data_IF_888336193427
#
_entry.id   IF_888336193427
#
_cell.length_a   1.000
_cell.length_b   1.000
_cell.length_c   1.000
_cell.angle_alpha   90.00
_cell.angle_beta   90.00
_cell.angle_gamma   90.00
#
_symmetry.space_group_name_H-M   'P 1'
#
loop_
_entity.id
_entity.type
_entity.pdbx_description
1 polymer ?
#
# COMPACT_ATOMS: atom_id res chain seq x y z
N UNK A 1 18.15 20.24 29.23
CA UNK A 1 17.13 21.45 29.58
C UNK A 1 15.92 20.95 28.07
N UNK A 2 14.94 20.29 28.15
CA UNK A 2 13.98 20.05 27.84
C UNK A 2 12.75 21.23 28.42
N UNK A 3 12.81 22.12 27.68
CA UNK A 3 11.37 23.46 27.83
C UNK A 3 10.02 22.57 28.01
N UNK A 4 9.63 23.47 28.68
CA UNK A 4 8.25 23.34 29.53
C UNK A 4 7.16 23.37 28.19
N UNK A 5 6.35 22.68 27.80
CA UNK A 5 5.26 22.75 27.04
C UNK A 5 4.25 23.92 26.82
N UNK A 6 4.13 24.61 25.88
CA UNK A 6 3.85 26.31 25.73
C UNK A 6 2.46 26.14 26.37
N UNK A 7 1.45 27.02 26.40
CA UNK A 7 -0.07 26.62 26.54
C UNK A 7 -0.54 26.60 24.90
N UNK A 8 -1.27 25.73 24.31
CA UNK A 8 -1.71 25.40 23.40
C UNK A 8 -0.83 24.34 22.67
N UNK A 9 0.36 23.77 23.11
CA UNK A 9 0.77 22.84 21.90
C UNK A 9 -0.09 21.03 21.92
N UNK A 10 -0.14 20.67 20.92
CA UNK A 10 -0.81 19.42 20.73
C UNK A 10 0.06 18.44 21.19
N UNK A 11 -0.73 17.03 22.08
CA UNK A 11 0.03 16.58 22.61
C UNK A 11 0.30 15.25 21.49
N UNK A 12 1.54 14.79 21.30
CA UNK A 12 1.68 13.47 20.01
C UNK A 12 2.08 12.31 20.91
N UNK A 13 0.91 11.36 20.44
CA UNK A 13 1.08 10.06 21.04
C UNK A 13 2.03 9.19 19.75
N UNK A 14 3.08 7.95 20.62
CA UNK A 14 3.79 6.91 20.03
C UNK A 14 2.86 5.82 19.44
N UNK A 15 2.36 6.05 17.93
CA UNK A 15 1.48 4.70 17.93
C UNK A 15 2.77 3.89 17.44
N UNK A 16 1.92 2.76 18.16
CA UNK A 16 2.44 1.53 17.65
C UNK A 16 2.99 0.85 16.41
N UNK A 17 4.24 0.25 15.86
CA UNK A 17 4.32 0.08 14.26
C UNK A 17 3.25 -0.71 13.77
N UNK A 18 2.83 -1.72 14.27
CA UNK A 18 1.85 -2.60 13.67
C UNK A 18 0.64 -1.88 13.16
N UNK A 19 0.10 -0.31 13.80
CA UNK A 19 -0.77 0.32 13.83
C UNK A 19 -0.32 1.12 12.77
N UNK A 20 0.81 1.73 12.82
CA UNK A 20 0.96 2.67 11.70
C UNK A 20 1.08 1.77 10.02
N UNK A 21 1.59 0.25 10.34
CA UNK A 21 1.64 -0.24 9.33
C UNK A 21 0.23 -0.49 8.44
N UNK A 22 -0.51 -0.87 9.39
CA UNK A 22 -1.80 -1.61 9.10
C UNK A 22 -2.86 0.02 8.46
N UNK A 23 -2.43 1.12 8.73
CA UNK A 23 -2.72 2.26 8.29
C UNK A 23 -2.17 2.71 6.83
N UNK A 24 -1.33 2.80 6.69
CA UNK A 24 -0.32 2.83 5.44
C UNK A 24 -1.13 1.54 4.27
N UNK A 25 -0.84 0.28 4.98
CA UNK A 25 -1.65 -0.42 3.86
C UNK A 25 -3.42 0.08 3.75
N UNK A 26 -4.32 0.28 4.63
CA UNK A 26 -5.47 1.29 4.58
C UNK A 26 -5.23 1.88 3.27
N UNK A 27 -4.41 3.42 3.86
CA UNK A 27 -3.88 4.11 2.85
C UNK A 27 -3.95 3.93 1.51
N UNK A 28 -2.78 2.61 1.69
CA UNK A 28 -2.73 2.40 0.02
C UNK A 28 -3.76 1.57 -0.79
N UNK A 29 -4.85 1.05 0.03
CA UNK A 29 -5.77 0.36 -0.67
C UNK A 29 -7.09 1.40 -0.93
N UNK A 30 -6.89 2.47 -0.46
CA UNK A 30 -7.96 3.83 -0.65
C UNK A 30 -7.66 3.94 -2.36
N UNK A 31 -6.12 4.22 -1.74
CA UNK A 31 -5.30 5.34 -3.15
C UNK A 31 -5.60 4.29 -4.26
N UNK A 32 -5.67 3.29 -4.35
CA UNK A 32 -5.87 2.08 -4.99
C UNK A 32 -7.16 1.84 -5.92
N UNK A 33 -7.96 1.87 -5.01
CA UNK A 33 -9.46 2.05 -5.22
C UNK A 33 -9.86 3.51 -6.10
N UNK A 34 -9.49 4.34 -5.54
CA UNK A 34 -9.96 6.00 -6.51
C UNK A 34 -9.29 5.96 -7.74
N UNK A 35 -7.71 5.54 -7.54
CA UNK A 35 -6.88 5.68 -8.85
C UNK A 35 -7.52 4.46 -9.91
N UNK A 36 -8.09 3.60 -9.54
CA UNK A 36 -9.04 2.42 -10.18
C UNK A 36 -10.21 2.97 -10.77
N UNK A 37 -11.21 3.91 -9.98
CA UNK A 37 -12.06 4.44 -10.27
C UNK A 37 -12.00 5.58 -11.78
N UNK A 38 -10.95 6.28 -10.89
CA UNK A 38 -10.38 7.76 -11.92
C UNK A 38 -10.59 6.61 -13.52
N UNK A 39 -9.53 5.91 -14.05
CA UNK A 39 -9.79 5.21 -14.88
C UNK A 39 -10.61 4.74 -15.38
N UNK A 40 -11.80 4.72 -15.17
CA UNK A 40 -13.18 4.06 -16.11
C UNK A 40 -13.65 5.69 -16.82
N UNK A 41 -12.92 7.07 -16.39
CA UNK A 41 -13.43 8.12 -16.71
C UNK A 41 -12.18 8.46 -17.77
N UNK A 42 -11.44 8.26 -18.12
CA UNK A 42 -10.31 7.78 -19.39
C UNK A 42 -10.96 7.59 -20.63
N UNK A 43 -11.07 8.93 -21.90
CA UNK A 43 -11.34 8.67 -22.79
C UNK A 43 -11.17 7.16 -23.39
N UNK A 44 -12.34 6.25 -24.12
CA UNK A 44 -12.22 4.91 -24.61
C UNK A 44 -12.33 3.93 -23.54
N UNK A 45 -11.92 4.07 -21.91
CA UNK A 45 -11.58 2.89 -21.47
C UNK A 45 -13.05 2.35 -21.20
N UNK A 46 -14.27 2.99 -20.85
CA UNK A 46 -15.48 2.48 -21.28
C UNK A 46 -15.87 1.64 -22.32
N UNK A 47 -15.53 1.81 -23.42
CA UNK A 47 -15.84 1.29 -24.68
C UNK A 47 -14.78 -0.16 -24.68
N UNK A 48 -13.81 -0.12 -24.47
CA UNK A 48 -12.97 -0.94 -24.63
C UNK A 48 -13.26 -2.40 -23.22
N UNK A 49 -13.82 -2.00 -21.83
CA UNK A 49 -14.29 -2.54 -21.00
C UNK A 49 -15.88 -3.63 -21.65
N UNK A 50 -16.39 -2.55 -22.20
CA UNK A 50 -18.09 -3.03 -23.21
C UNK A 50 -17.19 -3.72 -24.23
N UNK A 51 -15.77 -4.06 -24.91
CA UNK A 51 -15.53 -4.65 -26.11
C UNK A 51 -15.12 -6.16 -25.40
N UNK A 52 -14.88 -6.10 -23.76
CA UNK A 52 -14.64 -7.47 -23.38
C UNK A 52 -12.95 -7.32 -23.10
N UNK A 53 -12.48 -6.04 -22.76
CA UNK A 53 -10.56 -6.12 -23.21
C UNK A 53 -10.61 -4.74 -21.78
N UNK A 54 -9.41 -5.83 -21.06
CA UNK A 54 -8.89 -4.75 -19.67
C UNK A 54 -7.67 -4.28 -20.33
N UNK A 55 -7.37 -3.41 -20.64
CA UNK A 55 -6.03 -2.26 -20.89
C UNK A 55 -4.84 -2.85 -21.81
N UNK A 56 -3.72 -3.13 -21.23
CA UNK A 56 -2.68 -3.83 -21.70
C UNK A 56 -2.78 -5.34 -21.36
N UNK A 57 -3.76 -5.92 -20.78
CA UNK A 57 -3.94 -7.21 -20.26
C UNK A 57 -4.73 -8.19 -21.63
N UNK A 58 -5.40 -7.25 -22.18
CA UNK A 58 -5.94 -8.06 -23.81
C UNK A 58 -7.31 -8.55 -23.07
N UNK A 59 -7.81 -9.49 -23.56
CA UNK A 59 -9.03 -9.88 -23.62
C UNK A 59 -9.20 -10.22 -22.03
N UNK A 60 -10.71 -9.85 -21.70
CA UNK A 60 -10.97 -10.45 -20.33
C UNK A 60 -11.56 -11.95 -20.20
N UNK A 61 -10.83 -12.54 -19.21
CA UNK A 61 -10.98 -13.77 -19.31
C UNK A 61 -11.18 -13.95 -17.31
N UNK A 62 -11.56 -15.36 -17.05
CA UNK A 62 -11.59 -15.81 -15.79
C UNK A 62 -10.67 -15.58 -14.77
N UNK A 63 -9.08 -16.17 -15.56
CA UNK A 63 -7.99 -16.14 -15.35
C UNK A 63 -7.33 -14.69 -14.76
N UNK A 64 -7.87 -13.78 -15.68
CA UNK A 64 -6.90 -12.43 -15.68
C UNK A 64 -8.14 -11.76 -14.72
N UNK A 65 -9.51 -11.88 -14.38
CA UNK A 65 -9.73 -11.51 -13.01
C UNK A 65 -9.22 -11.84 -11.86
N UNK A 66 -9.61 -13.13 -11.51
CA UNK A 66 -8.92 -13.65 -10.51
C UNK A 66 -7.77 -13.31 -9.99
N UNK A 67 -6.81 -13.47 -11.02
CA UNK A 67 -5.13 -12.84 -10.69
C UNK A 67 -5.34 -11.43 -10.33
N UNK A 68 -6.32 -10.28 -10.72
CA UNK A 68 -6.10 -9.49 -10.69
C UNK A 68 -7.03 -9.01 -9.15
N UNK A 69 -7.87 -10.11 -8.99
CA UNK A 69 -8.65 -9.84 -7.48
C UNK A 69 -7.84 -10.56 -6.74
N UNK A 70 -6.76 -11.60 -7.04
CA UNK A 70 -6.27 -11.50 -5.69
C UNK A 70 -4.91 -10.77 -5.56
N UNK A 71 -4.45 -10.39 -6.77
CA UNK A 71 -3.30 -9.19 -6.57
C UNK A 71 -3.99 -7.91 -5.51
N UNK A 72 -5.34 -7.38 -5.92
CA UNK A 72 -5.97 -6.60 -4.97
C UNK A 72 -5.95 -6.97 -3.71
N UNK A 73 -6.42 -8.01 -3.22
CA UNK A 73 -6.82 -8.94 -1.91
C UNK A 73 -5.58 -8.25 -0.98
N UNK A 74 -4.48 -8.77 -1.68
CA UNK A 74 -2.94 -8.45 -0.31
C UNK A 74 -2.95 -7.28 0.39
N UNK A 75 -3.41 -5.94 -0.09
CA UNK A 75 -3.10 -4.77 0.43
C UNK A 75 -4.09 -4.38 1.51
N UNK A 76 -5.47 -5.14 1.08
CA UNK A 76 -6.60 -5.53 1.99
C UNK A 76 -6.64 -6.26 3.27
N UNK A 77 -6.07 -7.60 3.11
CA UNK A 77 -5.65 -8.62 3.93
C UNK A 77 -4.66 -7.93 4.47
N UNK A 78 -3.69 -7.01 3.80
CA UNK A 78 -2.15 -6.59 4.81
C UNK A 78 -2.84 -6.22 6.29
N UNK A 79 -3.69 -5.37 5.82
CA UNK A 79 -4.19 -4.30 6.89
C UNK A 79 -4.63 -5.40 8.23
N UNK A 80 -5.74 -6.15 7.99
CA UNK A 80 -5.76 -7.09 9.43
C UNK A 80 -4.51 -8.15 9.82
N UNK A 81 -3.90 -8.24 8.63
CA UNK A 81 -2.82 -9.21 8.70
C UNK A 81 -0.95 -8.18 9.78
N UNK A 82 -1.21 -7.33 9.24
CA UNK A 82 -0.16 -6.19 10.16
C UNK A 82 -0.64 -6.03 12.19
N UNK A 83 -1.55 -6.49 12.02
CA UNK A 83 -1.98 -6.55 13.18
C UNK A 83 -1.90 -7.83 14.07
N UNK A 84 -2.34 -8.43 13.48
CA UNK A 84 -2.71 -10.13 13.75
C UNK A 84 -1.35 -10.80 13.46
N UNK A 85 -0.37 -10.92 12.97
CA UNK A 85 0.63 -12.38 12.60
C UNK A 85 1.73 -11.84 13.29
N UNK A 86 2.32 -12.88 13.86
CA UNK A 86 3.48 -12.89 14.91
C UNK A 86 4.94 -12.09 14.27
N UNK A 87 5.21 -11.34 15.19
CA UNK A 87 6.27 -10.36 14.60
C UNK A 87 7.11 -10.81 13.49
N UNK A 88 7.92 -12.09 13.42
CA UNK A 88 8.37 -12.27 12.18
C UNK A 88 8.07 -12.06 10.77
N UNK A 89 6.91 -13.25 11.13
CA UNK A 89 6.12 -13.12 9.98
C UNK A 89 5.32 -11.87 9.01
N UNK A 90 4.84 -10.77 9.92
CA UNK A 90 4.34 -9.95 9.84
C UNK A 90 5.33 -8.76 8.97
N UNK A 91 6.51 -8.96 10.09
CA UNK A 91 7.71 -8.42 9.19
C UNK A 91 8.17 -9.05 7.65
N UNK A 92 8.64 -9.97 7.84
CA UNK A 92 8.40 -10.33 6.20
C UNK A 92 7.38 -10.27 5.29
N UNK A 93 6.10 -10.19 5.75
CA UNK A 93 5.32 -10.17 4.75
C UNK A 93 5.26 -8.38 4.36
N UNK A 94 5.23 -7.63 5.23
CA UNK A 94 5.39 -6.53 4.70
C UNK A 94 6.26 -6.22 4.18
N UNK A 95 8.20 -6.39 4.08
CA UNK A 95 9.05 -6.58 3.20
C UNK A 95 8.72 -6.69 1.92
N UNK A 96 8.43 -8.56 1.78
CA UNK A 96 8.00 -8.98 0.43
C UNK A 96 6.91 -8.16 -0.42
N UNK A 97 5.77 -8.09 0.31
CA UNK A 97 4.50 -7.16 -0.25
C UNK A 97 4.88 -5.93 -0.55
N UNK A 98 5.66 -4.94 0.11
CA UNK A 98 6.26 -3.39 -0.35
C UNK A 98 7.21 -3.50 -1.30
N UNK A 99 7.99 -4.15 -1.44
CA UNK A 99 8.61 -4.42 -2.08
C UNK A 99 8.06 -4.53 -3.79
N UNK A 100 7.50 -5.90 -3.30
CA UNK A 100 6.32 -5.90 -5.24
C UNK A 100 5.20 -5.06 -5.43
N UNK A 101 4.78 -3.99 -4.76
CA UNK A 101 3.70 -3.09 -5.14
C UNK A 101 4.89 -1.98 -5.67
N UNK A 102 5.52 -1.70 -5.12
CA UNK A 102 6.92 0.05 -5.28
C UNK A 102 6.82 -0.49 -6.53
N UNK A 103 7.96 -2.35 -6.93
CA UNK A 103 7.67 -2.13 -8.83
C UNK A 103 6.83 -2.65 -9.24
N UNK A 104 5.59 -2.67 -9.43
CA UNK A 104 4.35 -2.84 -10.02
C UNK A 104 3.98 -1.60 -10.53
N UNK A 105 4.21 -0.51 -9.20
CA UNK A 105 3.65 0.79 -9.80
C UNK A 105 4.66 1.44 -10.33
N UNK A 106 6.32 1.30 -10.36
CA UNK A 106 7.81 1.90 -10.82
C UNK A 106 7.52 1.60 -12.79
N UNK A 107 6.99 0.42 -12.55
CA UNK A 107 7.01 -0.27 -13.80
C UNK A 107 5.25 1.02 -14.52
N UNK A 108 4.53 0.91 -13.82
CA UNK A 108 2.90 1.55 -14.51
C UNK A 108 3.79 3.22 -14.95
N UNK A 109 3.76 3.79 -14.19
CA UNK A 109 3.98 5.47 -14.03
C UNK A 109 4.20 5.71 -15.17
N UNK A 110 5.48 5.81 -16.05
CA UNK A 110 5.86 5.82 -16.97
C UNK A 110 5.10 6.02 -18.25
N UNK A 111 4.16 4.94 -18.22
CA UNK A 111 2.96 4.70 -19.12
C UNK A 111 1.83 5.63 -18.75
N UNK A 112 1.56 6.02 -17.88
CA UNK A 112 0.31 5.82 -17.31
C UNK A 112 -0.12 7.45 -17.41
N UNK A 113 -1.28 8.21 -17.54
CA UNK A 113 -1.39 9.33 -17.34
C UNK A 113 -1.49 9.36 -16.16
N UNK A 114 -1.56 11.76 -16.25
CA UNK A 114 -0.73 12.56 -15.22
C UNK A 114 -1.47 11.71 -13.84
N UNK A 115 -3.17 11.59 -13.78
CA UNK A 115 -3.46 11.59 -12.64
C UNK A 115 -3.43 10.12 -12.01
N UNK A 116 -2.85 9.36 -12.73
CA UNK A 116 -2.30 7.82 -12.42
C UNK A 116 -1.03 8.02 -12.14
N UNK A 117 -0.77 8.68 -12.33
CA UNK A 117 0.79 8.90 -12.46
C UNK A 117 1.05 9.72 -10.99
N UNK A 118 0.21 10.61 -10.68
CA UNK A 118 0.43 11.13 -9.14
C UNK A 118 0.13 10.20 -8.34
N UNK A 119 -1.22 9.36 -8.41
CA UNK A 119 -1.42 8.20 -7.36
C UNK A 119 -0.58 7.17 -7.39
N UNK A 120 0.32 6.79 -8.45
CA UNK A 120 1.64 5.96 -8.70
C UNK A 120 2.72 6.04 -7.99
N UNK A 121 3.02 7.69 -7.77
CA UNK A 121 4.21 8.48 -7.17
C UNK A 121 3.84 8.12 -5.36
N UNK A 122 2.33 8.36 -5.38
CA UNK A 122 2.31 8.34 -3.84
C UNK A 122 1.90 6.99 -3.32
N UNK A 123 1.52 5.83 -4.38
CA UNK A 123 1.71 4.90 -3.70
C UNK A 123 2.48 4.15 -3.53
N UNK A 124 3.86 4.34 -3.92
CA UNK A 124 5.46 4.27 -4.04
C UNK A 124 5.77 4.79 -2.98
N UNK A 125 5.28 5.79 -2.49
CA UNK A 125 6.02 6.81 -1.16
C UNK A 125 5.63 5.62 0.24
N UNK A 126 4.15 5.31 -0.24
CA UNK A 126 3.77 4.70 1.02
C UNK A 126 4.29 3.10 1.18
N UNK A 127 4.14 2.48 0.02
CA UNK A 127 5.19 1.35 -0.05
C UNK A 127 6.59 1.51 0.45
N UNK A 128 7.04 2.24 -0.17
CA UNK A 128 8.68 2.73 0.23
C UNK A 128 8.70 2.77 1.84
N UNK A 129 7.64 3.69 2.06
CA UNK A 129 7.68 3.99 3.62
C UNK A 129 7.53 2.90 4.92
N UNK A 130 6.43 1.27 4.39
CA UNK A 130 5.94 0.47 4.90
C UNK A 130 7.43 -0.08 4.97
N UNK A 131 8.27 -1.05 3.65
CA UNK A 131 9.09 -1.02 3.75
C UNK A 131 10.01 -1.11 4.66
N UNK A 132 10.17 0.46 4.76
CA UNK A 132 11.29 0.85 5.63
C UNK A 132 11.65 0.67 6.74
N UNK A 133 10.17 0.78 7.47
CA UNK A 133 9.38 0.80 8.93
C UNK A 133 9.61 -0.92 9.39
N UNK A 134 9.30 -1.60 7.90
CA UNK A 134 9.46 -3.38 8.22
C UNK A 134 10.90 -3.41 8.77
N UNK A 135 11.60 -3.11 7.50
CA UNK A 135 13.37 -3.13 7.40
C UNK A 135 13.34 -2.51 9.10
N UNK A 136 13.27 -1.36 9.75
CA UNK A 136 14.07 -1.33 10.63
C UNK A 136 13.06 -1.73 11.99
N UNK A 137 12.50 -2.76 12.01
CA UNK A 137 11.44 -3.40 13.07
C UNK A 137 12.37 -3.30 14.57
N UNK A 138 11.86 -3.02 16.05
CA UNK A 138 12.53 -3.39 16.76
C UNK A 138 13.14 -4.87 17.40
N UNK A 139 14.39 -4.86 17.35
CA UNK A 139 14.89 -6.37 17.58
C UNK A 139 14.27 -6.29 19.26
N UNK A 140 14.17 -7.55 19.90
CA UNK A 140 13.87 -7.58 21.18
C UNK A 140 15.28 -7.76 22.13
N UNK A 141 15.59 -6.66 23.62
CA UNK A 141 16.73 -6.69 23.95
C UNK A 141 16.96 -7.56 24.88
N UNK A 142 17.61 -8.89 24.84
CA UNK A 142 17.38 -9.57 25.70
C UNK A 142 17.90 -9.57 27.57
N UNK A 143 18.43 -8.23 27.22
CA UNK A 143 18.23 -7.65 29.32
C UNK A 143 17.14 -7.20 29.77
N UNK A 144 15.80 -6.81 29.11
CA UNK A 144 14.81 -5.77 28.99
C UNK A 144 13.77 -6.99 29.53
N UNK A 145 13.04 -7.36 29.98
CA UNK A 145 11.86 -8.58 30.43
C UNK A 145 10.42 -7.37 30.04
N UNK A 146 9.52 -8.71 29.34
CA UNK A 146 8.48 -7.69 28.86
C UNK A 146 7.55 -7.56 29.50
#
# INVERSE_FOLDING_TARGET
MTAAPSPGSLQDFRVNLRIQLAGLWTSLTLCYLYCDYFELYQPGKLASMLAGRMGPLGQVTQGILLTASILLAIPGLMVALSLLLPARLCRLANLLFGVLFTLIMAVILPQAWRYYQFFAVVEILITATLTGLAWRWPRADPAKPA
#
